data_IF_122112256156
#
_entry.id   IF_122112256156
#
_cell.length_a   1.000
_cell.length_b   1.000
_cell.length_c   1.000
_cell.angle_alpha   90.00
_cell.angle_beta   90.00
_cell.angle_gamma   90.00
#
_symmetry.space_group_name_H-M   'P 1'
#
loop_
_entity.id
_entity.type
_entity.pdbx_description
1 polymer ?
#
# COMPACT_ATOMS: atom_id res chain seq x y z
N UNK A 1 0.07 0.44 9.11
CA UNK A 1 0.07 1.24 10.12
C UNK A 1 1.47 2.16 10.26
N UNK A 2 2.07 2.47 9.32
CA UNK A 2 3.32 3.39 9.20
C UNK A 2 3.26 5.17 9.04
N UNK A 3 1.68 5.34 8.54
CA UNK A 3 2.02 7.00 8.37
C UNK A 3 1.11 6.99 9.78
N UNK A 4 1.37 8.77 9.98
CA UNK A 4 0.64 9.55 11.28
C UNK A 4 -0.58 9.55 11.04
N UNK A 5 -1.02 9.61 9.74
CA UNK A 5 -2.45 9.72 9.80
C UNK A 5 -3.32 8.54 9.31
N UNK A 6 -2.63 7.56 9.25
CA UNK A 6 -3.27 6.35 9.03
C UNK A 6 -4.28 5.29 10.02
N UNK A 7 -3.40 5.89 10.84
CA UNK A 7 -4.56 5.40 11.91
C UNK A 7 -5.98 5.87 12.04
N UNK A 8 -6.11 7.36 11.93
CA UNK A 8 -7.21 7.58 12.58
C UNK A 8 -8.22 7.32 10.81
N UNK A 9 -8.19 7.24 9.79
CA UNK A 9 -8.75 6.33 8.95
C UNK A 9 -9.14 5.30 9.18
N UNK A 10 -8.33 4.33 9.62
CA UNK A 10 -8.21 2.92 9.88
C UNK A 10 -9.43 3.19 11.30
N UNK A 11 -9.21 3.86 12.25
CA UNK A 11 -10.06 3.72 13.90
C UNK A 11 -11.12 3.89 13.37
N UNK A 12 -11.82 5.18 12.26
CA UNK A 12 -12.96 5.38 11.68
C UNK A 12 -13.37 4.02 10.92
N UNK A 13 -12.76 3.24 10.40
CA UNK A 13 -13.64 2.37 9.79
C UNK A 13 -14.03 0.90 10.56
N UNK A 14 -13.00 1.23 12.17
CA UNK A 14 -13.35 -0.39 12.85
C UNK A 14 -13.62 0.24 14.36
N UNK A 15 -14.41 1.38 14.55
CA UNK A 15 -14.62 1.96 15.65
C UNK A 15 -15.20 1.45 16.49
N UNK A 16 -14.99 0.64 18.00
CA UNK A 16 -15.40 0.47 18.91
C UNK A 16 -16.35 1.29 19.88
N UNK A 17 -16.93 0.99 20.24
CA UNK A 17 -17.96 2.00 21.42
C UNK A 17 -17.10 1.84 22.41
N UNK A 18 -16.07 0.94 23.04
CA UNK A 18 -15.51 0.99 23.84
C UNK A 18 -13.74 0.88 24.19
N UNK A 19 -13.27 2.18 24.06
CA UNK A 19 -11.61 1.95 23.84
C UNK A 19 -10.86 2.16 22.70
N UNK A 20 -9.87 2.11 22.54
CA UNK A 20 -8.77 2.21 21.93
C UNK A 20 -9.12 1.06 21.15
N UNK A 21 -9.27 1.28 19.18
CA UNK A 21 -9.18 0.17 18.26
C UNK A 21 -7.71 -0.41 18.19
N UNK A 22 -7.69 -1.63 17.83
CA UNK A 22 -6.20 -2.36 17.63
C UNK A 22 -5.55 -1.71 16.69
N UNK A 23 -5.86 -1.20 15.54
CA UNK A 23 -5.26 0.02 14.88
C UNK A 23 -4.26 1.05 15.85
N UNK A 24 -5.42 1.62 16.26
CA UNK A 24 -4.91 2.82 16.99
C UNK A 24 -4.02 2.24 18.27
N UNK A 25 -4.11 1.17 18.36
CA UNK A 25 -3.18 0.59 19.66
C UNK A 25 -1.13 0.43 18.83
N UNK A 26 -1.45 -0.57 17.96
CA UNK A 26 -0.74 -0.31 17.10
C UNK A 26 0.04 0.33 16.49
N UNK A 27 -0.77 1.80 15.64
CA UNK A 27 0.18 2.91 15.25
C UNK A 27 0.66 3.84 17.26
N UNK A 28 -0.13 3.73 18.12
CA UNK A 28 1.10 4.32 19.28
C UNK A 28 2.15 3.51 19.31
N UNK A 29 1.97 2.52 19.34
CA UNK A 29 3.77 1.54 19.36
C UNK A 29 4.29 1.73 18.64
N UNK A 30 3.81 1.77 17.23
CA UNK A 30 5.15 2.62 16.25
C UNK A 30 5.51 3.72 16.73
N UNK A 31 4.83 5.35 16.78
CA UNK A 31 5.55 6.37 17.40
C UNK A 31 5.93 6.03 18.24
N UNK A 32 5.61 5.69 19.50
CA UNK A 32 6.80 5.05 20.38
C UNK A 32 7.79 4.63 20.68
N UNK A 33 8.19 3.13 19.62
CA UNK A 33 9.08 2.28 19.58
C UNK A 33 9.06 2.13 17.88
N UNK A 34 8.64 2.75 17.23
CA UNK A 34 9.18 2.24 15.65
C UNK A 34 10.68 3.09 14.72
N UNK A 35 11.36 3.89 15.13
CA UNK A 35 12.24 4.79 15.21
C UNK A 35 13.13 4.51 16.04
N UNK A 36 14.09 3.09 16.15
CA UNK A 36 15.08 3.11 17.15
C UNK A 36 16.19 3.85 16.84
N UNK A 37 17.44 3.77 18.05
CA UNK A 37 18.34 4.01 17.73
C UNK A 37 19.40 3.66 16.97
N UNK A 38 20.62 4.22 16.27
CA UNK A 38 21.70 3.27 15.88
C UNK A 38 21.83 1.57 15.99
N UNK A 39 21.48 0.78 15.07
CA UNK A 39 21.93 -0.72 15.49
C UNK A 39 21.05 -1.45 16.17
N UNK A 40 19.85 -0.96 16.55
CA UNK A 40 19.04 -1.54 17.65
C UNK A 40 17.61 -1.61 16.38
N UNK A 41 16.82 -2.78 16.55
CA UNK A 41 15.64 -3.18 16.37
C UNK A 41 14.56 -2.20 16.75
N UNK A 42 13.57 -1.97 16.49
CA UNK A 42 12.04 -1.30 17.16
C UNK A 42 11.39 -2.24 17.13
N UNK A 43 9.72 -1.57 17.44
CA UNK A 43 8.88 -2.25 17.05
C UNK A 43 8.45 -2.76 16.14
N UNK A 44 7.50 -4.24 16.05
CA UNK A 44 7.07 -4.61 14.83
C UNK A 44 5.80 -3.68 14.46
N UNK A 45 5.78 -3.48 12.90
CA UNK A 45 5.12 -2.80 12.06
C UNK A 45 3.73 -3.53 12.03
N UNK A 46 2.49 -3.24 11.76
CA UNK A 46 1.39 -3.83 10.75
C UNK A 46 2.11 -4.11 9.66
N UNK A 47 2.05 -5.86 9.02
CA UNK A 47 1.85 -5.94 7.38
C UNK A 47 1.54 -6.89 6.82
N UNK A 48 0.66 -6.99 5.78
CA UNK A 48 0.07 -8.09 5.02
C UNK A 48 1.22 -8.70 3.58
N UNK A 49 0.63 -9.37 3.04
CA UNK A 49 1.19 -10.23 1.69
C UNK A 49 -0.42 -9.32 0.92
N UNK A 50 0.50 -9.52 -0.24
CA UNK A 50 -0.43 -8.56 -1.29
C UNK A 50 0.06 -9.57 -2.61
N UNK A 51 1.06 -10.28 -2.94
CA UNK A 51 0.58 -11.40 -3.85
C UNK A 51 2.27 -11.76 -3.97
N UNK A 52 2.22 -12.31 -5.36
CA UNK A 52 3.87 -13.02 -5.47
C UNK A 52 4.68 -12.03 -6.78
N UNK A 53 3.83 -11.00 -6.99
CA UNK A 53 4.07 -10.01 -8.15
C UNK A 53 3.40 -9.91 -9.13
N UNK A 54 2.59 -11.20 -9.23
CA UNK A 54 1.90 -11.50 -10.65
C UNK A 54 -0.04 -10.29 -10.88
N UNK A 55 0.29 -9.67 -9.67
CA UNK A 55 -0.84 -8.35 -9.74
C UNK A 55 -0.51 -7.40 -9.96
N UNK A 56 1.40 -6.94 -10.38
CA UNK A 56 1.88 -5.83 -10.56
C UNK A 56 1.22 -5.37 -12.11
N UNK A 57 1.29 -4.05 -11.56
CA UNK A 57 0.72 -3.64 -13.12
C UNK A 57 1.51 -1.93 -13.59
N UNK A 58 1.74 -1.95 -14.79
CA UNK A 58 2.37 -0.67 -15.41
C UNK A 58 1.98 0.46 -14.99
N UNK A 59 2.83 1.99 -15.24
CA UNK A 59 1.93 3.21 -15.08
C UNK A 59 1.12 3.21 -16.59
N UNK A 60 -0.27 3.69 -16.74
CA UNK A 60 -0.80 3.57 -18.03
C UNK A 60 -2.20 2.29 -17.99
N UNK A 61 -1.54 1.52 -17.48
CA UNK A 61 -2.38 0.11 -17.76
C UNK A 61 -3.62 0.26 -16.71
N UNK A 62 -4.53 -0.74 -16.89
CA UNK A 62 -5.67 -0.36 -16.41
C UNK A 62 -5.66 -1.58 -14.95
N UNK A 63 -5.88 -0.77 -14.10
CA UNK A 63 -6.35 -1.52 -12.38
C UNK A 63 -7.43 -2.27 -12.73
N UNK A 64 -7.20 -3.95 -12.91
CA UNK A 64 -8.61 -4.69 -12.96
C UNK A 64 -9.28 -5.14 -11.31
N UNK A 65 -10.46 -4.30 -11.13
CA UNK A 65 -11.35 -4.82 -9.73
C UNK A 65 -11.51 -5.94 -10.54
N UNK A 66 -11.80 -7.64 -9.35
CA UNK A 66 -12.08 -8.62 -9.60
C UNK A 66 -13.41 -8.40 -9.55
N UNK A 67 -14.87 -9.24 -10.56
CA UNK A 67 -15.74 -9.00 -10.40
C UNK A 67 -16.82 -8.49 -9.13
N UNK A 68 -16.06 -10.03 -7.93
CA UNK A 68 -16.67 -9.89 -7.21
C UNK A 68 -16.41 -9.09 -5.75
N UNK A 69 -15.39 -8.01 -5.89
CA UNK A 69 -14.95 -6.85 -5.17
C UNK A 69 -16.07 -6.21 -4.43
N UNK A 70 -15.94 -5.58 -4.01
CA UNK A 70 -17.03 -4.78 -3.30
C UNK A 70 -16.64 -3.31 -3.49
N UNK A 71 -15.41 -3.26 -3.51
CA UNK A 71 -15.00 -1.73 -3.94
C UNK A 71 -13.55 -1.63 -4.76
N UNK A 72 -13.30 -0.97 -5.25
CA UNK A 72 -11.36 -0.59 -5.94
C UNK A 72 -11.15 0.70 -5.31
N UNK A 73 -10.18 1.08 -4.56
CA UNK A 73 -10.05 2.25 -4.40
C UNK A 73 -8.38 2.56 -4.36
N UNK A 74 -7.99 3.89 -3.89
CA UNK A 74 -6.48 4.09 -4.21
C UNK A 74 -6.17 4.49 -2.82
N UNK A 75 -4.82 3.88 -2.88
CA UNK A 75 -3.99 3.91 -1.67
C UNK A 75 -2.65 4.42 -2.29
N UNK A 76 -2.31 5.85 -1.92
CA UNK A 76 -1.12 6.44 -2.70
C UNK A 76 0.52 5.88 -1.67
N UNK A 77 1.54 5.56 -2.05
CA UNK A 77 2.56 4.99 -1.32
C UNK A 77 3.48 5.02 -2.15
N UNK A 78 4.67 5.13 -0.78
CA UNK A 78 6.15 5.02 -1.58
C UNK A 78 5.97 3.20 -1.46
N UNK A 79 6.82 2.96 -2.47
CA UNK A 79 7.70 1.30 -3.02
C UNK A 79 8.96 1.12 -2.72
N UNK A 80 9.42 0.67 -2.19
CA UNK A 80 11.08 0.16 -1.90
C UNK A 80 10.85 -1.16 -2.52
N UNK A 81 11.74 -1.49 -3.38
CA UNK A 81 12.57 -2.46 -4.08
C UNK A 81 13.84 -3.14 -3.37
N UNK A 82 13.61 -4.68 -3.55
CA UNK A 82 14.94 -5.15 -2.92
C UNK A 82 15.39 -6.47 -3.68
N UNK A 83 16.55 -6.62 -3.72
CA UNK A 83 16.64 -7.70 -4.75
C UNK A 83 17.66 -8.57 -3.82
N UNK A 84 17.44 -9.76 -3.99
CA UNK A 84 18.32 -10.95 -2.49
C UNK A 84 19.37 -11.32 -3.17
N UNK A 85 20.54 -11.24 -2.72
CA UNK A 85 21.44 -11.43 -3.21
C UNK A 85 22.06 -13.05 -3.05
N UNK A 86 22.95 -13.60 -3.84
CA UNK A 86 23.55 -15.45 -3.59
C UNK A 86 23.60 -15.61 -2.33
N UNK A 87 23.74 -14.54 -1.40
CA UNK A 87 24.47 -14.96 -0.18
C UNK A 87 23.31 -14.41 1.55
N UNK A 88 22.08 -14.46 0.59
CA UNK A 88 20.79 -14.23 1.21
C UNK A 88 20.54 -12.54 2.00
N UNK A 89 21.45 -11.81 1.32
CA UNK A 89 21.37 -10.86 1.99
C UNK A 89 20.53 -10.00 0.90
N UNK A 90 19.74 -9.20 1.41
CA UNK A 90 18.61 -7.96 0.87
C UNK A 90 19.41 -6.88 0.65
N UNK A 91 19.22 -6.14 -0.95
CA UNK A 91 20.20 -5.09 -1.73
C UNK A 91 18.98 -4.23 -2.18
N UNK A 92 18.60 -3.12 -0.88
CA UNK A 92 17.33 -2.08 -1.71
C UNK A 92 18.24 -1.84 -3.57
N UNK A 93 17.30 -1.61 -4.29
CA UNK A 93 17.45 -1.27 -5.89
C UNK A 93 17.42 0.55 -5.66
N UNK A 94 15.47 0.97 -5.01
CA UNK A 94 15.60 1.99 -4.82
C UNK A 94 13.62 1.97 -4.76
N UNK A 95 13.30 3.44 -4.75
CA UNK A 95 12.33 3.49 -4.40
C UNK A 95 10.96 3.85 -6.10
N UNK A 96 10.00 4.17 -5.76
CA UNK A 96 8.60 4.53 -6.67
C UNK A 96 7.71 4.74 -6.32
N UNK A 97 6.97 5.87 -6.88
CA UNK A 97 5.42 6.14 -6.22
C UNK A 97 4.51 4.38 -6.53
N UNK A 98 3.63 4.20 -5.38
CA UNK A 98 2.68 2.30 -5.93
C UNK A 98 1.51 3.73 -5.92
N UNK A 99 0.58 2.40 -6.19
CA UNK A 99 -0.75 2.31 -5.84
C UNK A 99 -1.22 1.39 -5.01
N UNK A 100 -1.47 1.49 -4.11
CA UNK A 100 -1.93 -0.05 -3.44
C UNK A 100 -3.41 -0.27 -3.27
N UNK A 101 -4.16 -0.94 -4.79
CA UNK A 101 -5.28 -0.49 -4.97
C UNK A 101 -6.60 -1.40 -3.93
N UNK A 102 -7.12 -1.20 -3.33
CA UNK A 102 -7.56 -1.75 -2.48
C UNK A 102 -9.58 -1.98 -2.14
N UNK A 103 -10.03 -2.48 -1.79
CA UNK A 103 -11.42 -2.99 -1.31
C UNK A 103 -11.92 -2.75 0.19
N UNK A 104 -11.61 -1.58 0.71
CA UNK A 104 -11.92 -1.14 1.34
C UNK A 104 -13.50 -1.52 2.40
N UNK A 105 -14.68 -1.69 1.22
CA UNK A 105 -15.96 -2.46 1.42
C UNK A 105 -15.60 -3.68 2.75
N UNK A 106 -15.06 -4.44 1.59
CA UNK A 106 -14.62 -5.70 2.23
C UNK A 106 -13.66 -5.31 4.11
N UNK A 107 -12.84 -4.85 3.83
CA UNK A 107 -11.93 -4.61 5.18
C UNK A 107 -13.04 -3.73 6.08
N UNK A 108 -13.64 -3.57 5.47
CA UNK A 108 -14.78 -2.69 6.76
C UNK A 108 -15.76 -3.40 7.44
N UNK A 109 -16.09 -4.85 7.07
CA UNK A 109 -17.11 -6.42 7.27
C UNK A 109 -16.17 -6.28 8.63
N UNK A 110 -14.38 -6.42 8.41
CA UNK A 110 -14.62 -6.67 9.90
C UNK A 110 -12.73 -7.00 9.55
N UNK A 111 -11.93 -6.54 10.47
CA UNK A 111 -10.46 -6.48 10.47
C UNK A 111 -9.98 -7.75 10.24
N UNK A 112 -10.22 -8.76 10.63
CA UNK A 112 -10.14 -10.26 9.64
C UNK A 112 -9.75 -10.36 7.89
N UNK A 113 -10.46 -9.36 7.46
CA UNK A 113 -11.18 -9.31 5.87
C UNK A 113 -9.58 -8.47 4.96
N UNK A 114 -8.80 -7.92 6.50
CA UNK A 114 -7.33 -7.05 5.54
C UNK A 114 -6.89 -7.89 4.86
N UNK A 115 -6.23 -9.18 4.99
CA UNK A 115 -5.76 -9.99 3.99
C UNK A 115 -6.39 -10.04 2.59
N UNK A 116 -7.67 -10.07 2.89
CA UNK A 116 -8.96 -10.43 1.49
C UNK A 116 -9.03 -9.04 0.60
N UNK A 117 -9.21 -8.13 1.62
CA UNK A 117 -9.31 -6.90 0.90
C UNK A 117 -8.31 -5.97 0.38
N UNK A 118 -6.78 -6.64 0.15
CA UNK A 118 -5.06 -6.20 -0.13
C UNK A 118 -4.91 -7.13 -1.29
N UNK A 119 -5.93 -8.61 -1.65
CA UNK A 119 -5.40 -9.31 -2.66
C UNK A 119 -6.49 -8.76 -3.87
N UNK A 120 -5.37 -7.73 -4.24
CA UNK A 120 -5.24 -6.29 -5.53
C UNK A 120 -4.39 -6.47 -6.22
N UNK A 121 -4.74 -6.30 -7.47
CA UNK A 121 -4.00 -5.30 -8.16
C UNK A 121 -3.26 -4.02 -7.66
N UNK A 122 -1.35 -3.66 -8.12
CA UNK A 122 -0.93 -3.01 -7.75
C UNK A 122 -0.16 -2.34 -8.38
N UNK A 123 -0.17 -0.84 -8.80
CA UNK A 123 0.55 -0.26 -9.93
C UNK A 123 2.09 0.26 -9.20
N UNK A 124 2.82 0.42 -10.16
CA UNK A 124 4.42 0.99 -9.23
C UNK A 124 4.84 1.44 -10.89
N UNK A 125 6.13 2.66 -10.20
CA UNK A 125 6.59 3.32 -10.92
C UNK A 125 6.00 4.91 -10.93
N UNK A 126 6.41 5.44 -12.30
CA UNK A 126 6.88 5.00 -13.17
C UNK A 126 8.09 4.90 -13.13
N UNK A 127 8.84 6.44 -12.56
CA UNK A 127 10.49 6.03 -12.26
C UNK A 127 10.66 5.72 -10.79
N UNK A 128 12.18 4.68 -11.02
CA UNK A 128 12.84 4.10 -9.80
C UNK A 128 13.67 5.67 -9.57
N UNK A 129 13.87 5.90 -8.33
CA UNK A 129 14.37 7.13 -7.10
C UNK A 129 15.64 5.97 -6.75
N UNK A 130 17.10 5.74 -7.24
CA UNK A 130 18.07 5.14 -6.79
C UNK A 130 18.97 6.01 -5.49
N UNK A 131 19.32 5.09 -4.54
CA UNK A 131 19.85 5.75 -3.25
C UNK A 131 18.81 6.00 -2.01
N UNK A 132 19.06 7.46 -1.37
CA UNK A 132 18.43 7.75 -0.21
C UNK A 132 17.16 8.15 -0.45
N UNK A 133 16.03 7.91 0.23
CA UNK A 133 14.32 8.45 0.47
C UNK A 133 14.90 9.44 0.99
N UNK A 134 13.89 10.38 0.11
CA UNK A 134 13.58 12.11 1.09
C UNK A 134 13.23 12.05 2.17
N UNK A 135 13.06 12.79 3.45
CA UNK A 135 12.64 12.49 4.92
C UNK A 135 11.41 12.67 4.88
N UNK A 136 11.30 14.13 3.70
CA UNK A 136 9.80 14.66 4.22
C UNK A 136 9.67 14.56 2.43
N UNK A 137 8.47 13.48 2.06
CA UNK A 137 7.77 13.28 0.97
C UNK A 137 6.70 14.16 0.84
N UNK A 138 6.01 15.44 -0.06
CA UNK A 138 5.27 15.68 -0.64
C UNK A 138 4.28 15.24 -1.57
N UNK A 139 3.23 15.34 -1.78
CA UNK A 139 2.43 14.43 -2.78
C UNK A 139 1.30 14.89 -3.24
N UNK A 140 -0.07 14.43 -4.19
CA UNK A 140 -1.10 14.50 -4.47
C UNK A 140 -1.71 13.19 -4.96
N UNK A 141 -3.03 12.83 -4.54
CA UNK A 141 -3.76 12.31 -4.78
C UNK A 141 -4.96 12.82 -5.92
N UNK A 142 -5.34 11.98 -6.83
CA UNK A 142 -6.16 12.50 -7.32
C UNK A 142 -7.38 11.49 -8.28
N UNK A 143 -8.08 10.99 -8.61
CA UNK A 143 -9.57 10.63 -9.12
C UNK A 143 -9.68 11.39 -10.13
N UNK A 144 -9.56 11.37 -11.84
CA UNK A 144 -10.01 12.14 -12.92
C UNK A 144 -11.01 11.33 -13.33
N UNK A 145 -12.56 11.70 -13.53
CA UNK A 145 -13.86 11.31 -14.70
C UNK A 145 -13.46 11.94 -15.64
N UNK A 146 -12.99 11.17 -16.51
CA UNK A 146 -12.54 12.01 -18.15
C UNK A 146 -11.32 13.04 -17.82
N UNK A 147 -12.45 14.15 -18.26
CA UNK A 147 -11.06 15.68 -17.80
C UNK A 147 -11.67 16.41 -16.63
N UNK A 148 -12.90 15.92 -15.54
CA UNK A 148 -12.51 16.81 -14.37
C UNK A 148 -12.34 15.55 -13.09
N UNK A 149 -11.19 16.61 -12.41
CA UNK A 149 -11.26 15.93 -11.33
C UNK A 149 -12.35 15.58 -10.16
N UNK A 150 -12.98 14.69 -9.76
CA UNK A 150 -13.36 13.84 -8.75
C UNK A 150 -13.31 14.08 -7.44
N UNK A 151 -12.03 13.56 -7.04
CA UNK A 151 -11.71 14.27 -5.96
C UNK A 151 -10.02 14.31 -5.93
N UNK A 152 -9.53 14.71 -4.76
CA UNK A 152 -8.39 15.19 -4.83
C UNK A 152 -7.72 15.48 -3.07
N UNK A 153 -6.92 14.87 -3.20
CA UNK A 153 -5.83 15.44 -1.40
C UNK A 153 -4.82 15.15 -1.55
N UNK A 154 -3.60 16.01 -0.72
CA UNK A 154 -2.45 15.96 -0.64
C UNK A 154 -2.08 14.85 0.27
N UNK A 155 -0.61 14.02 -0.16
CA UNK A 155 -0.62 12.88 0.91
C UNK A 155 0.92 13.44 1.43
N UNK A 156 1.04 12.65 2.72
CA UNK A 156 2.70 13.28 3.33
C UNK A 156 3.45 11.57 3.14
N UNK A 157 4.65 11.45 3.30
CA UNK A 157 5.29 10.05 3.09
C UNK A 157 6.76 10.80 3.72
N UNK A 158 7.53 9.74 3.73
CA UNK A 158 9.05 9.98 3.79
C UNK A 158 9.43 9.54 5.56
N UNK A 159 10.15 9.14 6.23
CA UNK A 159 10.60 8.82 7.52
C UNK A 159 9.73 10.96 8.81
N UNK A 160 9.96 11.23 7.93
CA UNK A 160 9.53 12.28 8.77
C UNK A 160 8.48 12.70 9.26
N UNK A 161 7.32 11.71 7.98
CA UNK A 161 5.66 11.71 8.35
C UNK A 161 5.29 9.86 8.50
N UNK A 162 6.18 9.22 8.89
CA UNK A 162 6.52 7.99 9.54
C UNK A 162 6.44 8.08 11.45
N UNK A 163 5.75 6.65 11.16
CA UNK A 163 5.92 6.50 12.85
C UNK A 163 7.06 4.87 12.92
N UNK A 164 7.40 4.67 11.64
CA UNK A 164 8.64 3.58 11.51
C UNK A 164 10.13 4.20 10.77
N UNK A 165 10.86 3.78 11.34
CA UNK A 165 12.28 4.24 9.83
C UNK A 165 12.39 2.87 9.12
N UNK A 166 12.58 3.50 7.54
CA UNK A 166 12.77 2.27 6.76
C UNK A 166 13.71 1.21 6.92
N UNK A 167 14.76 1.27 7.89
CA UNK A 167 15.47 0.57 8.85
C UNK A 167 14.98 -0.66 9.05
N UNK A 168 13.97 -0.18 9.84
CA UNK A 168 12.78 -0.96 11.30
C UNK A 168 11.99 -1.73 9.98
N UNK A 169 11.11 -1.14 9.25
CA UNK A 169 10.42 -1.92 8.06
C UNK A 169 10.86 -2.97 7.35
N UNK A 170 12.20 -2.83 6.97
CA UNK A 170 13.44 -3.64 6.23
C UNK A 170 13.90 -4.46 6.99
N UNK A 171 14.43 -4.06 8.22
CA UNK A 171 14.56 -5.33 9.22
C UNK A 171 13.60 -6.29 9.58
N UNK A 172 11.89 -6.08 9.92
CA UNK A 172 11.03 -6.73 10.24
C UNK A 172 10.32 -7.23 9.05
N UNK A 173 10.96 -6.88 8.24
CA UNK A 173 10.58 -7.48 6.93
C UNK A 173 11.60 -9.38 6.55
N UNK A 174 12.61 -8.57 6.33
CA UNK A 174 14.11 -9.36 6.22
C UNK A 174 14.53 -10.51 7.33
N UNK A 175 13.88 -9.89 8.63
CA UNK A 175 14.54 -11.08 9.91
C UNK A 175 14.17 -11.99 9.26
N UNK A 176 13.06 -12.54 8.66
CA UNK A 176 12.57 -13.65 8.64
C UNK A 176 13.40 -14.58 7.24
N UNK A 177 13.62 -15.47 7.27
CA UNK A 177 14.67 -16.25 6.38
C UNK A 177 13.97 -16.26 4.99
N UNK A 178 12.69 -16.73 5.08
CA UNK A 178 11.69 -16.81 4.13
C UNK A 178 11.88 -15.54 3.17
N UNK A 179 12.25 -14.24 3.26
CA UNK A 179 12.10 -13.52 2.34
C UNK A 179 13.81 -13.07 2.03
N UNK A 180 14.80 -14.00 2.39
CA UNK A 180 15.76 -13.84 1.66
C UNK A 180 16.67 -14.82 0.96
N UNK A 181 15.54 -15.77 0.03
CA UNK A 181 15.95 -16.68 -1.10
C UNK A 181 16.78 -15.90 -2.16
N UNK A 182 17.45 -16.47 -2.46
CA UNK A 182 18.54 -16.09 -3.54
C UNK A 182 18.07 -15.70 -4.48
N UNK A 183 18.20 -14.19 -5.39
CA UNK A 183 17.45 -13.86 -6.75
C UNK A 183 15.90 -13.86 -6.60
N UNK A 184 15.13 -13.68 -5.19
CA UNK A 184 14.24 -12.96 -5.02
C UNK A 184 14.03 -11.55 -5.28
N UNK A 185 12.99 -11.26 -6.15
CA UNK A 185 12.60 -9.77 -6.01
C UNK A 185 11.55 -9.22 -4.89
N UNK A 186 11.86 -8.06 -4.20
CA UNK A 186 10.85 -7.43 -3.63
C UNK A 186 10.64 -6.66 -3.34
N UNK A 187 8.49 -6.11 -3.85
CA UNK A 187 8.44 -4.90 -3.19
C UNK A 187 7.63 -4.79 -1.76
N UNK A 188 7.98 -3.81 -1.28
CA UNK A 188 7.38 -3.55 -0.05
C UNK A 188 6.86 -2.16 -0.23
N UNK A 189 5.65 -1.74 -0.18
CA UNK A 189 4.78 -0.54 -0.25
C UNK A 189 4.70 -0.35 1.29
N UNK A 190 5.06 1.03 1.72
CA UNK A 190 5.19 1.90 3.28
C UNK A 190 3.67 2.50 4.09
N UNK A 191 2.54 1.68 3.48
CA UNK A 191 1.35 2.26 4.05
C UNK A 191 0.78 3.60 2.81
N UNK A 192 -0.07 3.91 3.35
CA UNK A 192 -0.64 5.19 3.20
C UNK A 192 -1.87 6.10 4.62
N UNK A 193 -1.77 7.18 4.22
CA UNK A 193 -3.11 7.59 4.95
C UNK A 193 -4.60 8.68 3.99
N UNK A 194 -3.98 8.85 2.74
CA UNK A 194 -4.93 9.15 2.61
C UNK A 194 -5.64 7.94 1.16
N UNK A 195 -7.00 8.22 1.45
CA UNK A 195 -7.61 7.83 0.44
C UNK A 195 -8.93 8.27 -0.09
N UNK A 196 -9.48 8.15 -0.78
CA UNK A 196 -10.91 8.53 -1.45
C UNK A 196 -12.33 8.01 -0.89
N UNK A 197 -12.20 6.90 -0.22
CA UNK A 197 -13.20 5.88 0.50
C UNK A 197 -13.35 6.80 1.92
N UNK A 198 -12.25 7.20 2.10
CA UNK A 198 -12.72 7.97 3.29
C UNK A 198 -13.45 9.37 3.74
N UNK A 199 -13.50 9.97 2.51
CA UNK A 199 -14.02 11.45 1.95
C UNK A 199 -15.28 10.56 1.08
N UNK A 200 -15.40 9.54 1.43
CA UNK A 200 -17.24 8.68 0.69
C UNK A 200 -17.15 8.72 -0.59
N UNK A 201 -15.97 9.30 -1.40
CA UNK A 201 -15.85 8.63 -3.03
C UNK A 201 -16.25 7.45 -3.30
N UNK A 202 -16.78 6.97 -4.45
CA UNK A 202 -16.57 5.79 -5.07
C UNK A 202 -16.44 6.19 -6.63
N UNK A 203 -14.98 5.32 -6.79
CA UNK A 203 -14.41 5.43 -8.10
C UNK A 203 -15.70 4.25 -9.11
N UNK A 204 -15.48 4.60 -10.30
CA UNK A 204 -16.28 4.00 -11.66
C UNK A 204 -15.34 3.34 -12.71
N UNK A 205 -15.50 2.44 -13.20
CA UNK A 205 -14.83 1.92 -14.46
C UNK A 205 -14.63 3.44 -15.39
N UNK A 206 -13.21 3.38 -15.56
CA UNK A 206 -12.74 4.43 -16.37
C UNK A 206 -12.52 5.83 -15.94
N UNK A 207 -13.08 5.92 -14.55
CA UNK A 207 -11.48 6.88 -13.71
C UNK A 207 -10.22 6.33 -13.97
N UNK A 208 -9.53 7.67 -13.49
CA UNK A 208 -7.92 7.56 -13.47
C UNK A 208 -7.57 7.85 -12.13
N UNK A 209 -6.85 7.09 -11.47
CA UNK A 209 -6.15 7.25 -10.40
C UNK A 209 -4.81 8.19 -10.86
N UNK A 210 -4.60 9.16 -10.38
CA UNK A 210 -3.06 9.35 -10.55
C UNK A 210 -2.65 10.25 -9.22
N UNK A 211 -1.23 9.57 -9.13
CA UNK A 211 -0.63 9.71 -7.73
C UNK A 211 0.76 10.96 -8.76
N UNK A 212 1.33 11.59 -7.47
CA UNK A 212 2.46 12.38 -7.83
C UNK A 212 3.13 12.96 -6.64
N UNK A 213 4.53 12.97 -7.08
CA UNK A 213 5.54 13.50 -5.89
C UNK A 213 6.71 14.23 -6.33
N UNK A 214 6.63 15.30 -6.44
CA UNK A 214 8.04 16.16 -7.27
C UNK A 214 9.16 15.29 -7.18
N UNK A 215 9.59 14.18 -6.17
CA UNK A 215 10.52 13.67 -5.96
C UNK A 215 11.18 12.16 -6.59
N UNK A 216 9.89 12.02 -7.47
CA UNK A 216 9.65 11.04 -8.19
C UNK A 216 9.31 11.55 -10.13
N UNK A 217 9.77 12.29 -10.27
CA UNK A 217 8.95 12.78 -11.70
C UNK A 217 7.84 12.81 -12.19
N UNK A 218 7.84 11.84 -12.68
CA UNK A 218 6.14 11.51 -13.64
C UNK A 218 5.33 11.16 -12.47
N UNK A 219 4.33 11.20 -12.28
CA UNK A 219 2.63 10.78 -12.28
C UNK A 219 2.70 9.57 -12.47
N UNK A 220 2.23 8.41 -11.19
CA UNK A 220 1.81 7.51 -11.42
C UNK A 220 0.62 7.00 -12.23
N UNK A 221 -0.08 6.81 -13.11
CA UNK A 221 -1.33 6.97 -13.92
C UNK A 221 -1.99 5.85 -14.14
N UNK A 222 -3.39 5.19 -14.08
CA UNK A 222 -3.86 3.94 -14.50
C UNK A 222 -5.34 4.16 -14.39
N UNK A 223 -6.06 3.73 -15.09
CA UNK A 223 -7.26 3.69 -15.12
C UNK A 223 -8.10 2.73 -14.56
N UNK A 224 -9.39 2.36 -13.75
CA UNK A 224 -10.22 1.38 -13.50
C UNK A 224 -9.97 1.20 -14.27
N UNK A 225 -10.42 -0.62 -14.41
CA UNK A 225 -11.93 -1.58 -15.38
C UNK A 225 -12.26 -2.42 -14.50
N UNK A 226 -13.14 -3.02 -14.83
CA UNK A 226 -13.27 -4.54 -13.86
C UNK A 226 -13.82 -5.25 -14.88
N UNK A 227 -13.40 -6.30 -14.07
CA UNK A 227 -13.15 -7.79 -14.94
C UNK A 227 -14.45 -8.62 -14.88
N UNK A 228 -14.22 -9.16 -16.39
CA UNK A 228 -15.96 -9.94 -16.43
C UNK A 228 -15.56 -10.98 -15.77
N UNK A 229 -16.77 -11.43 -15.39
CA UNK A 229 -17.68 -12.48 -14.56
C UNK A 229 -18.86 -12.59 -13.74
N UNK A 230 -19.12 -13.88 -13.64
CA UNK A 230 -20.29 -14.09 -12.22
C UNK A 230 -19.31 -13.40 -11.13
N UNK A 231 -19.72 -12.81 -9.91
CA UNK A 231 -19.15 -12.29 -8.47
C UNK A 231 -19.37 -13.90 -7.92
N UNK A 232 -20.17 -14.51 -7.73
CA UNK A 232 -21.29 -15.56 -7.05
C UNK A 232 -20.63 -16.80 -7.63
N UNK A 233 -19.57 -16.98 -8.98
CA UNK A 233 -19.41 -18.39 -9.16
C UNK A 233 -18.39 -19.15 -8.73
N UNK A 234 -18.78 -20.54 -8.11
CA UNK A 234 -17.59 -21.02 -7.12
C UNK A 234 -16.24 -21.92 -8.29
N UNK A 235 -15.26 -21.53 -7.29
CA UNK A 235 -14.01 -21.77 -7.47
C UNK A 235 -14.18 -23.26 -7.51
N UNK A 236 -14.41 -24.22 -8.63
CA UNK A 236 -14.16 -25.78 -8.26
C UNK A 236 -12.71 -25.87 -8.22
N UNK A 237 -13.01 -26.66 -7.09
CA UNK A 237 -11.74 -27.30 -6.66
C UNK A 237 -11.52 -29.07 -6.95
N UNK A 238 -10.83 -29.37 -8.20
CA UNK A 238 -10.46 -30.89 -8.37
C UNK A 238 -9.94 -31.68 -7.57
N UNK A 239 -10.53 -33.43 -7.18
CA UNK A 239 -10.25 -33.91 -6.28
C UNK A 239 -9.23 -34.74 -7.45
N UNK A 240 -7.53 -35.34 -7.23
CA UNK A 240 -6.76 -36.24 -7.41
C UNK A 240 -6.52 -37.63 -7.14
#
# INVERSE_FOLDING_TARGET
LTHTGSASARDAMHANPEGLSDSMKMFRLGVEGGKPGPGRAGVQPEWFYKGTGVQAVAPGDPLFSPAFALDGGEEPEIAGYYLIGADGRPWRVGFSLANEFSDHVTERINYLYLAHSKLRPAALGPELLVGDLPQDIRGVSRIRRGEVTVWEKPFLSGEANMSHTIANLEHHHFKYALFRQPGDLHVHMFGTATLSFADGVTAEPGDVFEIEAAAFGLPLANPLAVEAGAPDAPVLVGAL
#
